data_IF_419241345434
#
_entry.id   IF_419241345434
#
_cell.length_a   1.000
_cell.length_b   1.000
_cell.length_c   1.000
_cell.angle_alpha   90.00
_cell.angle_beta   90.00
_cell.angle_gamma   90.00
#
_symmetry.space_group_name_H-M   'P 1'
#
loop_
_entity.id
_entity.type
_entity.pdbx_description
1 polymer ?
#
# COMPACT_ATOMS: atom_id res chain seq x y z
N UNK A 1 30.15 -22.38 -19.45
CA UNK A 1 29.66 -23.51 -20.39
C UNK A 1 28.49 -23.56 -20.59
N UNK A 2 27.98 -24.08 -21.34
CA UNK A 2 26.98 -24.41 -22.41
C UNK A 2 25.85 -23.32 -22.65
N UNK A 3 25.08 -22.74 -23.48
CA UNK A 3 25.04 -23.66 -25.03
C UNK A 3 24.58 -23.15 -25.94
N UNK A 4 25.29 -23.31 -26.81
CA UNK A 4 25.05 -22.81 -28.42
C UNK A 4 23.51 -23.32 -28.56
N UNK A 5 22.83 -22.72 -28.95
CA UNK A 5 21.17 -23.15 -29.70
C UNK A 5 21.36 -22.57 -31.08
N UNK A 6 21.69 -23.06 -32.11
CA UNK A 6 21.66 -23.26 -33.63
C UNK A 6 19.80 -22.76 -33.41
N UNK A 7 19.63 -21.95 -34.83
CA UNK A 7 18.37 -21.39 -35.32
C UNK A 7 18.54 -22.01 -37.11
N UNK A 8 18.32 -23.68 -36.58
CA UNK A 8 17.94 -23.97 -38.28
C UNK A 8 16.67 -23.49 -38.49
N UNK A 9 16.73 -22.53 -39.75
CA UNK A 9 15.37 -22.22 -41.00
C UNK A 9 15.07 -23.78 -41.27
N UNK A 10 13.53 -23.75 -41.40
CA UNK A 10 12.78 -25.00 -42.38
C UNK A 10 12.98 -24.75 -43.40
N UNK A 11 13.50 -25.07 -44.30
CA UNK A 11 13.71 -25.24 -45.95
C UNK A 11 11.93 -25.36 -46.46
N UNK A 12 12.32 -24.43 -47.48
CA UNK A 12 11.08 -24.05 -47.98
C UNK A 12 10.86 -25.47 -48.90
N UNK A 13 10.33 -26.16 -48.52
CA UNK A 13 9.70 -27.16 -49.58
C UNK A 13 8.14 -26.92 -49.88
N UNK A 14 8.08 -26.22 -51.11
CA UNK A 14 6.80 -25.54 -51.60
C UNK A 14 6.37 -26.90 -52.59
N UNK A 15 6.10 -28.04 -52.47
CA UNK A 15 5.90 -29.04 -53.10
C UNK A 15 4.53 -28.93 -53.82
N UNK A 16 4.23 -28.21 -54.90
CA UNK A 16 3.13 -28.03 -55.69
C UNK A 16 2.47 -29.09 -55.51
N UNK A 17 1.12 -29.22 -54.34
CA UNK A 17 0.63 -29.96 -54.34
C UNK A 17 -0.77 -29.44 -55.71
N UNK A 18 -1.27 -30.28 -56.57
CA UNK A 18 -2.58 -29.65 -57.34
C UNK A 18 -3.29 -28.94 -56.49
N UNK A 19 -4.26 -28.10 -57.01
CA UNK A 19 -5.27 -28.12 -56.36
C UNK A 19 -6.47 -29.01 -56.15
N UNK A 20 -7.59 -29.05 -55.13
CA UNK A 20 -8.50 -29.95 -55.43
C UNK A 20 -9.21 -29.64 -56.29
N UNK A 21 -8.97 -28.53 -57.44
CA UNK A 21 -9.63 -28.25 -58.26
C UNK A 21 -9.14 -28.82 -59.67
N UNK A 22 -7.32 -28.55 -59.78
CA UNK A 22 -7.22 -28.95 -60.30
C UNK A 22 -6.89 -30.43 -60.97
N UNK A 23 -6.88 -31.43 -59.40
CA UNK A 23 -7.60 -32.86 -59.35
C UNK A 23 -8.21 -33.68 -59.80
N UNK A 24 -9.28 -32.55 -59.68
CA UNK A 24 -10.71 -32.63 -59.89
C UNK A 24 -10.90 -32.67 -61.86
N UNK A 25 -10.21 -31.91 -62.38
CA UNK A 25 -10.46 -31.20 -63.82
C UNK A 25 -9.53 -32.41 -64.39
N UNK A 26 -8.34 -32.98 -63.68
CA UNK A 26 -7.58 -34.07 -64.48
C UNK A 26 -8.50 -35.62 -64.31
N UNK A 27 -9.66 -35.40 -63.50
CA UNK A 27 -9.97 -36.82 -63.01
C UNK A 27 -11.40 -36.73 -64.14
N UNK A 28 -12.00 -35.77 -64.00
CA UNK A 28 -13.08 -35.76 -65.11
C UNK A 28 -12.98 -35.64 -66.52
N UNK A 29 -11.63 -35.43 -67.00
CA UNK A 29 -10.98 -35.32 -68.54
C UNK A 29 -10.99 -36.98 -68.68
N UNK A 30 -10.91 -37.56 -67.46
CA UNK A 30 -9.82 -39.13 -67.80
C UNK A 30 -11.28 -39.90 -67.54
N UNK A 31 -12.56 -40.11 -67.42
CA UNK A 31 -13.50 -40.46 -67.25
C UNK A 31 -15.14 -39.98 -67.80
N UNK A 32 -15.03 -39.06 -68.21
CA UNK A 32 -16.42 -38.43 -68.83
C UNK A 32 -16.08 -38.76 -70.56
N UNK A 33 -17.08 -39.89 -71.37
CA UNK A 33 -16.87 -40.29 -72.58
C UNK A 33 -17.56 -39.03 -73.42
N UNK A 34 -16.97 -38.76 -74.18
CA UNK A 34 -17.48 -37.43 -75.18
C UNK A 34 -18.09 -37.63 -76.40
N UNK A 35 -18.97 -39.14 -75.75
CA UNK A 35 -20.01 -39.39 -76.95
C UNK A 35 -21.70 -40.15 -75.97
N UNK A 36 -23.04 -39.08 -77.75
CA UNK A 36 -24.31 -39.48 -77.36
C UNK A 36 -24.34 -41.38 -77.36
N UNK A 37 -25.91 -41.18 -76.92
CA UNK A 37 -26.27 -42.87 -76.20
C UNK A 37 -25.89 -43.38 -77.11
N UNK A 38 -25.57 -44.88 -76.96
CA UNK A 38 -25.64 -46.24 -77.48
C UNK A 38 -26.65 -47.15 -77.44
N UNK A 39 -27.30 -47.05 -78.31
CA UNK A 39 -28.84 -47.60 -78.61
C UNK A 39 -28.89 -49.15 -78.63
N UNK A 40 -27.60 -49.60 -78.12
CA UNK A 40 -27.57 -50.64 -77.89
C UNK A 40 -27.28 -51.09 -76.47
N UNK A 41 -27.49 -52.29 -76.13
CA UNK A 41 -27.04 -52.97 -74.52
C UNK A 41 -25.55 -53.51 -74.55
N UNK A 42 -24.68 -52.73 -73.36
CA UNK A 42 -23.36 -52.87 -73.56
C UNK A 42 -22.80 -54.24 -73.07
N UNK A 43 -24.12 -55.21 -72.71
CA UNK A 43 -23.90 -56.41 -72.50
C UNK A 43 -23.82 -57.28 -73.58
N UNK A 44 -24.64 -57.23 -74.28
CA UNK A 44 -24.95 -57.77 -76.15
C UNK A 44 -25.18 -57.57 -77.21
N UNK A 45 -25.21 -56.09 -77.22
CA UNK A 45 -25.23 -55.12 -78.20
C UNK A 45 -26.48 -55.21 -79.07
N UNK A 46 -27.90 -55.88 -78.75
CA UNK A 46 -29.29 -56.11 -79.52
C UNK A 46 -30.02 -54.57 -78.56
N UNK A 47 -30.27 -53.99 -79.69
CA UNK A 47 -31.72 -52.98 -79.42
C UNK A 47 -32.64 -53.12 -78.68
N UNK A 48 -32.62 -54.28 -78.10
CA UNK A 48 -34.02 -54.64 -77.60
C UNK A 48 -33.95 -55.95 -76.48
N UNK A 49 -32.96 -55.42 -75.77
CA UNK A 49 -32.14 -55.60 -74.18
C UNK A 49 -33.41 -55.94 -73.35
N UNK A 50 -33.98 -56.89 -72.94
CA UNK A 50 -34.76 -56.70 -71.80
C UNK A 50 -33.85 -56.16 -70.38
N UNK A 51 -32.83 -56.42 -69.95
CA UNK A 51 -32.11 -55.51 -69.41
C UNK A 51 -31.95 -54.81 -69.25
N UNK A 52 -31.39 -53.99 -70.39
CA UNK A 52 -30.99 -52.30 -70.72
C UNK A 52 -31.78 -51.51 -70.15
N UNK A 53 -33.30 -51.34 -70.15
CA UNK A 53 -33.58 -50.43 -69.38
C UNK A 53 -33.49 -50.44 -68.10
N UNK A 54 -33.70 -51.88 -66.88
CA UNK A 54 -33.24 -51.74 -65.49
C UNK A 54 -31.92 -51.54 -65.41
N UNK A 55 -30.79 -51.45 -66.38
CA UNK A 55 -29.61 -51.33 -66.19
C UNK A 55 -29.52 -49.95 -65.78
N UNK A 56 -29.89 -48.82 -67.29
CA UNK A 56 -30.11 -47.57 -67.31
C UNK A 56 -30.72 -46.93 -66.19
N UNK A 57 -32.15 -47.37 -66.01
CA UNK A 57 -32.75 -46.93 -64.68
C UNK A 57 -31.82 -47.48 -63.18
N UNK A 58 -30.65 -48.20 -63.52
CA UNK A 58 -29.61 -48.30 -61.97
C UNK A 58 -28.38 -47.28 -62.65
N UNK A 59 -27.97 -47.35 -63.10
CA UNK A 59 -26.81 -46.27 -63.74
C UNK A 59 -27.28 -44.83 -63.62
N UNK A 60 -28.50 -43.92 -63.84
CA UNK A 60 -29.02 -42.74 -63.26
C UNK A 60 -29.51 -42.63 -62.12
N UNK A 61 -30.00 -43.50 -61.61
CA UNK A 61 -30.21 -43.43 -59.86
C UNK A 61 -28.43 -43.73 -59.35
N UNK A 62 -27.78 -44.24 -59.47
CA UNK A 62 -26.59 -44.10 -58.91
C UNK A 62 -26.01 -42.66 -59.31
N UNK A 63 -25.92 -41.97 -60.68
CA UNK A 63 -25.74 -40.58 -60.59
C UNK A 63 -26.39 -39.74 -59.89
N UNK A 64 -27.46 -39.54 -59.95
CA UNK A 64 -27.97 -38.96 -58.90
C UNK A 64 -28.12 -39.46 -57.38
N UNK A 65 -27.90 -40.52 -56.95
CA UNK A 65 -26.72 -40.35 -55.15
C UNK A 65 -25.47 -39.84 -55.60
N UNK A 66 -24.80 -40.10 -56.75
CA UNK A 66 -23.23 -39.84 -56.50
C UNK A 66 -23.49 -38.26 -56.45
N UNK A 67 -24.07 -37.31 -57.38
CA UNK A 67 -24.50 -36.02 -57.25
C UNK A 67 -24.76 -35.73 -55.64
N UNK A 68 -25.93 -35.92 -55.38
CA UNK A 68 -26.71 -35.87 -54.15
C UNK A 68 -25.68 -35.87 -52.94
N UNK A 69 -24.73 -36.89 -52.99
CA UNK A 69 -23.65 -37.23 -52.22
C UNK A 69 -22.90 -36.20 -52.03
N UNK A 70 -22.12 -35.84 -53.35
CA UNK A 70 -21.46 -34.42 -53.78
C UNK A 70 -22.05 -33.44 -53.20
N UNK A 71 -22.85 -32.93 -53.52
CA UNK A 71 -23.96 -31.93 -52.65
C UNK A 71 -23.67 -31.66 -51.29
N UNK A 72 -24.10 -33.00 -50.81
CA UNK A 72 -23.96 -33.00 -49.77
C UNK A 72 -22.66 -32.85 -48.59
N UNK A 73 -21.51 -33.40 -49.06
CA UNK A 73 -20.07 -33.45 -48.69
C UNK A 73 -19.79 -31.74 -48.83
N UNK A 74 -19.89 -31.04 -49.79
CA UNK A 74 -19.79 -30.07 -50.06
C UNK A 74 -20.70 -28.94 -49.47
N UNK A 75 -21.53 -28.98 -49.14
CA UNK A 75 -21.96 -28.06 -47.91
C UNK A 75 -21.63 -28.32 -46.53
N UNK A 76 -21.62 -29.70 -45.94
CA UNK A 76 -20.80 -30.06 -44.87
C UNK A 76 -19.43 -29.62 -44.82
N UNK A 77 -18.80 -29.71 -45.32
CA UNK A 77 -17.32 -28.85 -45.81
C UNK A 77 -17.29 -27.44 -45.29
N UNK A 78 -18.25 -26.61 -46.33
CA UNK A 78 -18.67 -25.60 -46.12
C UNK A 78 -18.99 -24.69 -45.09
N UNK A 79 -20.17 -25.42 -44.17
CA UNK A 79 -20.71 -25.33 -43.10
C UNK A 79 -19.20 -25.92 -41.76
N UNK A 80 -18.46 -26.89 -41.91
CA UNK A 80 -16.91 -26.95 -41.26
C UNK A 80 -16.27 -25.85 -41.36
N UNK A 81 -15.70 -25.33 -42.78
CA UNK A 81 -15.16 -24.21 -42.50
C UNK A 81 -15.27 -22.94 -41.94
N UNK A 82 -16.74 -22.82 -42.08
CA UNK A 82 -17.44 -21.67 -41.12
C UNK A 82 -17.07 -21.41 -39.67
N UNK A 83 -17.88 -22.89 -38.92
CA UNK A 83 -17.12 -23.10 -37.93
C UNK A 83 -15.76 -23.07 -37.46
N UNK A 84 -15.12 -23.22 -38.08
CA UNK A 84 -13.48 -22.90 -37.66
C UNK A 84 -13.46 -21.67 -38.05
N UNK A 85 -13.58 -20.79 -38.69
CA UNK A 85 -13.08 -19.32 -39.25
C UNK A 85 -14.15 -18.25 -38.12
N UNK A 86 -15.12 -19.15 -37.34
CA UNK A 86 -16.03 -18.61 -36.02
C UNK A 86 -15.21 -18.93 -34.78
N UNK A 87 -14.94 -20.05 -34.75
CA UNK A 87 -14.02 -20.60 -33.52
C UNK A 87 -12.16 -19.93 -33.30
N UNK A 88 -11.66 -20.05 -34.63
CA UNK A 88 -10.84 -19.04 -34.76
C UNK A 88 -10.91 -17.62 -34.24
N UNK A 89 -11.40 -16.92 -34.65
CA UNK A 89 -12.43 -15.41 -33.91
C UNK A 89 -12.45 -15.45 -32.62
N UNK A 90 -13.08 -16.21 -32.23
CA UNK A 90 -13.94 -16.16 -30.95
C UNK A 90 -12.64 -16.51 -30.05
N UNK A 91 -11.95 -17.24 -30.28
CA UNK A 91 -10.35 -17.86 -29.90
C UNK A 91 -9.60 -16.90 -29.67
N UNK A 92 -9.41 -15.69 -30.79
CA UNK A 92 -8.49 -14.39 -30.95
C UNK A 92 -9.32 -13.75 -29.49
N UNK A 93 -10.23 -13.04 -29.79
CA UNK A 93 -11.21 -12.00 -29.14
C UNK A 93 -10.98 -13.13 -27.21
N UNK A 94 -10.76 -14.07 -27.02
CA UNK A 94 -10.61 -14.56 -25.81
C UNK A 94 -9.27 -14.32 -25.16
N UNK A 95 -8.62 -15.02 -26.19
CA UNK A 95 -6.52 -14.41 -25.71
C UNK A 95 -6.69 -13.39 -25.28
N UNK A 96 -6.85 -12.25 -26.29
CA UNK A 96 -6.89 -10.73 -26.47
C UNK A 96 -7.22 -10.08 -25.07
N UNK A 97 -8.32 -10.64 -24.59
CA UNK A 97 -9.14 -10.42 -23.15
C UNK A 97 -8.30 -10.87 -22.44
N UNK A 98 -8.15 -12.47 -22.03
CA UNK A 98 -7.41 -12.78 -21.05
C UNK A 98 -5.87 -11.91 -21.10
N UNK A 99 -5.21 -11.49 -22.02
CA UNK A 99 -3.97 -10.68 -22.02
C UNK A 99 -3.94 -9.50 -21.56
N UNK A 100 -5.27 -8.95 -21.82
CA UNK A 100 -5.72 -7.20 -21.67
C UNK A 100 -5.77 -7.86 -19.63
N UNK A 101 -6.73 -8.93 -19.40
CA UNK A 101 -6.93 -8.81 -18.00
C UNK A 101 -5.18 -9.19 -17.49
N UNK A 102 -4.57 -9.76 -17.91
CA UNK A 102 -2.93 -9.96 -17.39
C UNK A 102 -2.63 -8.40 -16.99
N UNK A 103 -2.57 -7.97 -17.74
CA UNK A 103 -1.77 -6.88 -17.69
C UNK A 103 -2.48 -5.81 -16.49
N UNK A 104 -3.65 -5.83 -16.59
CA UNK A 104 -4.67 -4.99 -15.57
C UNK A 104 -4.72 -5.40 -14.37
N UNK A 105 -4.35 -6.47 -14.04
CA UNK A 105 -4.06 -7.70 -12.97
C UNK A 105 -2.69 -7.02 -12.03
N UNK A 106 -1.69 -7.42 -12.60
CA UNK A 106 -0.46 -6.74 -13.00
C UNK A 106 -0.19 -5.80 -12.28
N UNK A 107 -0.76 -4.83 -13.17
CA UNK A 107 -1.13 -2.76 -12.73
C UNK A 107 -1.65 -3.21 -11.05
N UNK A 108 -2.43 -3.64 -10.99
CA UNK A 108 -2.93 -3.37 -10.02
C UNK A 108 -2.39 -3.86 -8.87
N UNK A 109 -2.21 -4.52 -8.77
CA UNK A 109 -0.76 -5.68 -7.51
C UNK A 109 0.54 -5.10 -7.59
N UNK A 110 1.13 -4.33 -8.65
CA UNK A 110 2.20 -3.31 -8.42
C UNK A 110 1.78 -1.84 -7.45
N UNK A 111 0.06 -1.60 -8.06
CA UNK A 111 -0.11 -0.19 -7.04
C UNK A 111 -0.67 -0.65 -5.86
N UNK A 112 -1.22 -1.85 -5.63
CA UNK A 112 -1.27 -2.01 -4.16
C UNK A 112 -0.07 -2.45 -3.16
N UNK A 113 0.86 -3.17 -3.97
CA UNK A 113 2.09 -3.11 -3.49
C UNK A 113 2.51 -1.67 -2.89
N UNK A 114 3.07 -0.76 -3.86
CA UNK A 114 3.15 0.55 -3.71
C UNK A 114 2.57 1.17 -2.55
N UNK A 115 1.34 1.12 -2.65
CA UNK A 115 0.43 1.35 -2.01
C UNK A 115 0.25 0.80 0.03
N UNK A 116 0.95 -0.43 -0.63
CA UNK A 116 1.08 -0.86 1.09
C UNK A 116 2.47 -1.00 2.11
N UNK A 117 3.60 -0.56 1.02
CA UNK A 117 5.07 -0.02 1.35
C UNK A 117 4.66 1.61 2.12
N UNK A 118 3.96 2.50 1.10
CA UNK A 118 3.83 3.46 1.44
C UNK A 118 3.15 3.62 2.99
N UNK A 119 1.89 2.99 3.12
CA UNK A 119 1.46 3.09 4.40
C UNK A 119 2.25 2.40 5.43
N UNK A 120 2.85 1.44 5.40
CA UNK A 120 3.47 1.15 6.07
C UNK A 120 4.73 1.68 6.43
N UNK A 121 5.63 2.58 5.69
CA UNK A 121 6.08 3.64 5.98
C UNK A 121 5.62 4.78 6.77
N UNK A 122 4.39 5.40 6.69
CA UNK A 122 3.78 6.06 7.45
C UNK A 122 3.67 5.70 8.72
N UNK A 123 3.03 4.66 8.60
CA UNK A 123 2.88 4.18 10.22
C UNK A 123 4.01 3.84 11.22
N UNK A 124 5.49 3.60 10.44
CA UNK A 124 6.54 3.51 10.74
C UNK A 124 6.78 4.91 11.73
N UNK A 125 7.08 6.29 10.79
CA UNK A 125 7.13 7.51 11.00
C UNK A 125 6.47 8.04 12.33
N UNK A 126 4.56 7.52 12.40
CA UNK A 126 3.70 7.99 13.07
C UNK A 126 4.22 7.13 14.61
N UNK A 127 4.43 5.67 14.42
CA UNK A 127 5.13 5.37 16.02
C UNK A 127 6.45 5.66 16.42
N UNK A 128 7.33 6.24 15.56
CA UNK A 128 8.72 6.85 15.99
C UNK A 128 8.04 8.05 16.80
N UNK A 129 7.03 9.47 15.87
CA UNK A 129 6.53 10.54 16.67
C UNK A 129 5.94 10.18 17.93
N UNK A 130 5.35 8.77 18.10
CA UNK A 130 4.37 8.42 19.36
C UNK A 130 5.45 8.45 20.43
N UNK A 131 6.49 7.38 19.84
CA UNK A 131 7.84 7.10 21.11
C UNK A 131 7.80 8.46 21.33
N UNK A 132 8.87 9.22 20.26
CA UNK A 132 9.33 10.75 20.87
C UNK A 132 8.59 11.50 21.76
N UNK A 133 6.79 12.04 21.69
CA UNK A 133 6.30 12.44 22.17
C UNK A 133 6.12 12.12 23.68
N UNK A 134 5.82 10.30 23.83
CA UNK A 134 5.82 9.85 24.98
C UNK A 134 7.22 10.24 26.36
N UNK A 135 8.28 10.25 25.08
CA UNK A 135 9.40 10.21 26.16
C UNK A 135 9.64 12.13 26.78
N UNK A 136 9.34 12.95 25.57
CA UNK A 136 8.89 14.21 26.35
C UNK A 136 8.32 14.48 27.12
N UNK A 137 6.92 13.45 27.01
CA UNK A 137 5.79 13.40 28.05
C UNK A 137 6.63 13.60 29.39
N UNK A 138 7.39 12.04 29.19
CA UNK A 138 7.89 11.84 30.78
C UNK A 138 9.01 12.91 31.42
N UNK A 139 9.50 13.28 30.30
CA UNK A 139 10.23 14.73 30.77
C UNK A 139 9.88 15.67 31.44
N UNK A 140 8.81 16.29 31.13
CA UNK A 140 8.01 17.14 31.00
C UNK A 140 7.26 17.07 32.68
N UNK A 141 7.06 15.92 32.48
CA UNK A 141 6.21 15.34 33.67
C UNK A 141 7.29 15.27 34.98
N UNK A 142 8.81 14.58 34.51
CA UNK A 142 9.80 14.98 36.22
C UNK A 142 9.83 16.13 36.20
N UNK A 143 9.61 17.29 35.35
CA UNK A 143 10.09 19.04 35.52
C UNK A 143 8.79 19.75 36.42
N UNK A 144 7.93 19.30 36.43
CA UNK A 144 6.46 19.07 37.24
C UNK A 144 6.77 18.91 38.61
N UNK A 145 7.37 17.54 38.69
CA UNK A 145 7.68 16.89 39.92
C UNK A 145 8.32 18.16 40.99
N UNK A 146 9.52 18.73 40.18
CA UNK A 146 10.46 19.09 40.96
C UNK A 146 10.37 20.48 40.90
N UNK A 147 9.39 21.48 40.21
CA UNK A 147 8.77 22.61 40.59
C UNK A 147 7.61 22.72 41.53
N UNK A 148 7.06 21.46 41.82
CA UNK A 148 6.25 21.11 43.05
C UNK A 148 6.84 21.39 44.30
N UNK A 149 8.05 20.42 44.30
CA UNK A 149 9.09 20.56 45.52
C UNK A 149 9.49 22.02 45.79
N UNK A 150 10.13 22.47 44.43
CA UNK A 150 10.69 23.77 45.03
C UNK A 150 9.79 24.66 45.65
N UNK A 151 8.56 24.53 45.05
CA UNK A 151 7.31 25.18 45.58
C UNK A 151 7.06 25.76 46.94
N UNK A 152 7.49 23.99 47.54
CA UNK A 152 7.00 24.29 49.03
C UNK A 152 8.72 24.62 49.81
N UNK A 153 9.78 24.34 49.59
CA UNK A 153 10.78 24.92 49.50
C UNK A 153 10.65 26.49 49.72
N UNK A 154 10.00 27.14 48.97
CA UNK A 154 10.13 28.78 48.61
C UNK A 154 9.13 28.74 49.40
N UNK A 155 7.76 28.33 50.01
CA UNK A 155 6.91 28.55 51.04
C UNK A 155 7.20 28.66 52.48
N UNK A 156 8.42 27.40 52.25
CA UNK A 156 8.71 27.14 54.24
C UNK A 156 9.94 28.26 54.11
N UNK A 157 10.92 28.82 52.99
CA UNK A 157 11.71 30.07 53.44
C UNK A 157 11.24 31.33 53.42
N UNK A 158 9.41 31.18 52.82
CA UNK A 158 9.41 32.09 53.24
C UNK A 158 8.33 32.46 54.73
N UNK A 159 7.76 31.96 55.53
CA UNK A 159 7.58 31.44 56.84
C UNK A 159 8.24 31.82 57.32
N UNK A 160 9.71 31.06 57.80
CA UNK A 160 11.01 31.70 58.00
C UNK A 160 11.63 32.77 58.08
N UNK A 161 11.20 33.57 56.78
CA UNK A 161 11.53 34.58 56.92
C UNK A 161 10.67 35.81 58.00
N UNK A 162 9.62 35.57 57.34
CA UNK A 162 8.38 35.91 58.54
C UNK A 162 8.56 36.10 59.96
N UNK A 163 8.97 34.69 60.59
CA UNK A 163 8.97 34.45 61.69
C UNK A 163 10.88 35.34 62.24
N UNK A 164 11.68 35.23 61.65
CA UNK A 164 12.70 35.95 61.81
C UNK A 164 12.69 37.41 61.55
N UNK A 165 11.71 38.15 60.30
CA UNK A 165 11.43 39.53 60.83
C UNK A 165 10.99 39.95 62.13
N UNK A 166 9.79 39.31 62.17
CA UNK A 166 8.88 39.54 63.56
C UNK A 166 10.17 39.73 64.80
N UNK A 167 11.26 38.35 65.12
CA UNK A 167 11.66 38.39 66.23
C UNK A 167 12.74 39.16 65.85
N UNK A 168 13.23 39.93 64.84
CA UNK A 168 14.27 41.38 64.95
C UNK A 168 13.47 42.13 65.07
N UNK A 169 12.27 42.78 64.56
CA UNK A 169 11.04 43.78 65.41
C UNK A 169 10.84 43.38 66.76
N UNK A 170 10.97 42.30 67.59
CA UNK A 170 10.91 42.43 69.46
C UNK A 170 12.19 43.35 69.82
N UNK A 171 13.26 42.15 69.36
CA UNK A 171 14.71 42.33 70.01
C UNK A 171 14.97 43.58 69.69
N UNK A 172 14.38 44.62 68.65
CA UNK A 172 14.78 45.83 68.44
C UNK A 172 13.87 46.69 69.53
N UNK A 173 12.31 46.50 69.60
CA UNK A 173 11.94 46.69 70.81
C UNK A 173 12.52 46.79 72.45
N UNK A 174 13.07 45.55 72.86
CA UNK A 174 13.78 45.45 73.71
C UNK A 174 15.15 46.39 74.12
N UNK A 175 15.89 46.54 72.89
CA UNK A 175 16.57 47.35 72.82
C UNK A 175 16.53 48.63 73.04
N UNK A 176 15.48 49.04 72.55
CA UNK A 176 15.01 50.49 72.57
C UNK A 176 14.39 50.71 74.59
N UNK A 177 13.99 49.63 74.87
CA UNK A 177 13.72 49.76 75.91
C UNK A 177 14.75 49.92 77.35
N UNK A 178 15.71 48.81 76.97
CA UNK A 178 17.16 48.71 77.50
C UNK A 178 17.67 50.20 77.47
N UNK A 179 18.09 51.12 76.04
CA UNK A 179 18.63 52.07 76.21
C UNK A 179 17.53 53.12 76.99
N UNK A 180 16.78 52.96 76.69
CA UNK A 180 15.80 54.14 78.18
C UNK A 180 16.02 54.18 79.16
N UNK A 181 16.04 53.09 79.61
CA UNK A 181 16.56 52.19 80.80
C UNK A 181 17.69 53.11 81.72
N UNK A 182 18.74 52.64 80.67
CA UNK A 182 20.47 53.25 80.44
C UNK A 182 20.73 54.53 81.07
N UNK A 183 19.75 55.51 79.88
CA UNK A 183 19.80 57.29 79.91
C UNK A 183 18.90 57.51 81.50
N UNK A 184 17.81 56.62 81.93
CA UNK A 184 17.82 57.06 83.19
C UNK A 184 18.63 56.21 84.14
N UNK A 185 18.76 55.45 84.33
CA UNK A 185 20.27 55.17 85.45
C UNK A 185 20.83 56.12 85.60
N UNK A 186 21.65 56.43 83.86
CA UNK A 186 22.78 57.39 83.97
C UNK A 186 22.15 58.82 84.63
N UNK A 187 21.02 59.03 84.62
CA UNK A 187 20.76 60.22 85.21
C UNK A 187 20.14 60.48 86.57
N UNK A 188 19.94 59.16 86.98
CA UNK A 188 20.13 59.09 88.86
C UNK A 188 21.28 58.70 89.15
N UNK A 189 22.40 58.56 88.12
CA UNK A 189 23.93 58.19 88.79
C UNK A 189 24.35 59.68 89.03
N UNK A 190 24.27 60.96 88.12
CA UNK A 190 24.57 61.46 87.80
C UNK A 190 24.01 62.36 88.91
N UNK A 191 22.43 62.88 89.30
CA UNK A 191 22.13 63.06 90.41
C UNK A 191 22.43 62.76 91.85
N UNK A 192 22.83 61.38 91.95
CA UNK A 192 23.44 60.82 93.09
C UNK A 192 24.98 61.38 93.50
N UNK A 193 25.65 61.64 92.42
CA UNK A 193 27.00 61.84 92.32
C UNK A 193 27.23 63.43 93.22
N UNK A 194 26.24 64.23 91.95
CA UNK A 194 26.36 65.58 92.35
C UNK A 194 25.69 65.70 94.46
N UNK A 195 24.82 64.97 94.45
CA UNK A 195 23.94 64.90 96.31
C UNK A 195 25.52 64.77 96.96
N UNK A 196 26.21 63.16 96.69
CA UNK A 196 27.58 62.97 97.59
C UNK A 196 28.44 63.73 97.24
N UNK A 197 28.78 64.83 96.26
CA UNK A 197 29.96 66.05 96.48
C UNK A 197 29.51 67.06 97.26
N UNK A 198 28.23 67.19 97.27
CA UNK A 198 27.67 68.21 98.28
C UNK A 198 28.09 67.70 99.41
N UNK A 199 27.50 66.70 100.32
CA UNK A 199 27.57 66.07 101.23
C UNK A 199 29.07 66.12 101.90
N UNK A 200 30.01 65.84 100.81
CA UNK A 200 31.67 65.79 100.77
C UNK A 200 32.30 67.09 101.19
N UNK A 201 31.65 67.99 100.45
CA UNK A 201 31.93 69.58 100.97
C UNK A 201 31.87 69.72 102.24
N UNK A 202 30.11 69.22 102.09
CA UNK A 202 29.72 70.11 104.05
C UNK A 202 30.38 69.27 104.97
N UNK A 203 31.15 67.57 104.74
CA UNK A 203 31.71 67.05 105.82
C UNK A 203 33.02 67.62 105.91
N UNK A 204 33.80 68.11 104.93
CA UNK A 204 35.07 68.84 104.89
C UNK A 204 34.98 70.54 105.53
N UNK A 205 33.81 70.81 105.56
CA UNK A 205 33.85 71.98 106.14
C UNK A 205 33.97 71.91 107.55
N UNK A 206 33.45 71.29 108.27
CA UNK A 206 32.65 70.43 109.67
C UNK A 206 33.98 70.31 110.16
N UNK A 207 35.17 69.12 109.61
CA UNK A 207 36.26 69.10 110.24
C UNK A 207 37.50 69.73 109.94
N UNK A 208 37.16 71.40 109.46
CA UNK A 208 38.01 72.38 110.04
C UNK A 208 37.83 73.51 110.94
N UNK A 209 36.84 72.94 111.66
CA UNK A 209 36.60 73.73 112.91
C UNK A 209 36.90 72.97 114.60
#
# INVERSE_FOLDING_TARGET
>A
MSHYVDQQEPADLDVYLPSTEESLQQWLSRNVPSELPQEACPCCSHSQCPNYAPFYDSMHKLEDNTRLAAEIGQDLLLKHEALIRDSNKSKAIIEHQIQDFKIRVSTLEQFLEESLQETAMELERVNERCIELGNELKHQAKQVERFRIFKVMAREADAREDGLRLQLDDTTQELALARKNALLLECKYKKLKTNYGKLKLDLSLFNVS
#
